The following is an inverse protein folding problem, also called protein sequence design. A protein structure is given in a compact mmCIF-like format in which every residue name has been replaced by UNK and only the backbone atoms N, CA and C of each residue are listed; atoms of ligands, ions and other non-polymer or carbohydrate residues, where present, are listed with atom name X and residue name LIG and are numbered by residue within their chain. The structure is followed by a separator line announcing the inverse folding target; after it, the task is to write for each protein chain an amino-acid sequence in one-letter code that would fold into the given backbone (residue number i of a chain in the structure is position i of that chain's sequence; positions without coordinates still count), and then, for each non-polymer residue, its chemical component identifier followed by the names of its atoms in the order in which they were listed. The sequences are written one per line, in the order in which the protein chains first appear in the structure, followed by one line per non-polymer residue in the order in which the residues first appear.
data_IF_644937861269
#
_entry.id   IF_644937861269
#
_cell.length_a   1.000
_cell.length_b   1.000
_cell.length_c   1.000
_cell.angle_alpha   90.00
_cell.angle_beta   90.00
_cell.angle_gamma   90.00
#
_symmetry.space_group_name_H-M   'P 1'
#
loop_
_entity.id
_entity.type
_entity.pdbx_description
1 polymer ?
#
# COMPACT_ATOMS: atom_id res chain seq x y z
N UNK A 1 -17.33 1.85 27.74
CA UNK A 1 -15.89 1.35 27.35
C UNK A 1 -15.52 -0.09 28.70
N UNK A 2 -15.15 -1.15 27.87
CA UNK A 2 -15.30 -1.98 28.71
C UNK A 2 -13.84 -2.38 29.57
N UNK A 3 -13.65 -2.83 31.00
CA UNK A 3 -12.24 -3.23 31.66
C UNK A 3 -11.36 -3.78 31.09
N UNK A 4 -11.79 -4.74 30.59
CA UNK A 4 -10.90 -5.39 29.52
C UNK A 4 -10.34 -4.53 27.86
N UNK A 5 -11.15 -3.19 28.25
CA UNK A 5 -10.21 -2.88 26.57
C UNK A 5 -9.00 -2.05 26.87
N UNK A 6 -9.88 -1.36 28.45
CA UNK A 6 -9.06 0.05 28.85
C UNK A 6 -7.69 -0.59 29.60
N UNK A 7 -7.61 -1.50 30.22
CA UNK A 7 -6.53 -2.74 30.82
C UNK A 7 -5.39 -3.16 29.64
N UNK A 8 -5.63 -3.12 28.63
CA UNK A 8 -5.20 -3.64 27.08
C UNK A 8 -4.32 -2.39 27.08
N UNK A 9 -5.07 -1.15 27.12
CA UNK A 9 -4.51 0.06 26.64
C UNK A 9 -4.05 1.13 27.65
N UNK A 10 -3.99 0.93 28.67
CA UNK A 10 -3.37 1.70 30.25
C UNK A 10 -1.57 1.84 29.47
N UNK A 11 -0.81 0.76 29.25
CA UNK A 11 0.40 1.25 29.53
C UNK A 11 0.45 2.37 28.22
N UNK A 12 0.23 1.87 26.41
CA UNK A 12 -0.12 3.17 25.80
C UNK A 12 -0.70 4.23 26.20
N UNK A 13 -1.52 4.52 26.93
CA UNK A 13 -2.12 5.57 27.36
C UNK A 13 -1.04 6.18 28.48
N UNK A 14 -0.44 5.71 29.44
CA UNK A 14 0.75 6.19 30.28
C UNK A 14 1.51 6.90 29.26
N UNK A 15 2.35 6.23 28.21
CA UNK A 15 3.56 6.60 27.13
C UNK A 15 3.23 7.83 26.19
N UNK A 16 1.61 8.01 26.36
CA UNK A 16 1.36 8.52 25.44
C UNK A 16 0.93 8.84 23.97
N UNK A 17 0.82 7.42 23.52
CA UNK A 17 0.89 7.01 22.03
C UNK A 17 -0.66 6.81 21.85
N UNK A 18 -1.58 6.66 22.58
CA UNK A 18 -2.91 6.49 22.04
C UNK A 18 -3.67 7.78 20.99
N UNK A 19 -4.09 7.66 20.21
CA UNK A 19 -5.05 8.85 19.24
C UNK A 19 -5.95 9.42 20.33
N UNK A 20 -6.33 10.67 20.26
CA UNK A 20 -6.52 12.06 20.65
C UNK A 20 -7.99 11.43 21.06
N UNK A 21 -9.23 10.25 20.55
CA UNK A 21 -10.36 10.08 20.64
C UNK A 21 -10.18 9.02 21.94
N UNK A 22 -9.10 7.82 21.64
CA UNK A 22 -9.18 7.03 22.20
C UNK A 22 -8.36 7.50 23.82
N UNK A 23 -7.30 8.23 23.85
CA UNK A 23 -7.47 8.99 25.13
C UNK A 23 -8.78 9.71 25.59
N UNK A 24 -9.38 10.29 25.10
CA UNK A 24 -10.69 10.75 26.10
C UNK A 24 -11.05 9.62 26.52
N UNK A 25 -11.41 8.88 25.77
CA UNK A 25 -12.57 7.03 26.00
C UNK A 25 -12.10 7.01 27.36
N UNK A 26 -10.71 6.53 27.69
CA UNK A 26 -9.85 5.95 28.79
C UNK A 26 -9.61 6.90 29.81
N UNK A 27 -9.61 7.73 29.05
CA UNK A 27 -9.45 8.96 30.60
C UNK A 27 -11.00 9.29 31.64
N UNK A 28 -12.03 9.38 30.67
CA UNK A 28 -13.51 9.42 30.99
C UNK A 28 -13.85 7.89 31.81
N UNK A 29 -12.82 6.74 31.68
CA UNK A 29 -13.44 5.48 32.04
C UNK A 29 -12.68 5.43 33.29
N UNK A 30 -11.13 5.64 32.89
CA UNK A 30 -10.44 6.17 34.47
C UNK A 30 -11.26 7.24 35.55
N UNK A 31 -11.86 7.84 35.13
CA UNK A 31 -12.68 8.71 36.17
C UNK A 31 -13.97 8.09 36.86
N UNK A 32 -14.15 6.90 36.10
CA UNK A 32 -15.57 6.37 36.36
C UNK A 32 -15.66 5.01 37.06
N UNK A 33 -14.10 4.10 36.69
CA UNK A 33 -13.76 3.26 36.92
C UNK A 33 -13.07 3.00 38.21
N UNK A 34 -13.04 2.69 39.40
CA UNK A 34 -12.15 2.52 40.62
C UNK A 34 -10.73 1.33 40.20
N UNK A 35 -11.77 0.23 39.38
CA UNK A 35 -10.47 -0.84 39.27
C UNK A 35 -9.70 -0.18 38.25
N UNK A 36 -10.25 0.18 37.11
CA UNK A 36 -9.10 0.59 36.48
C UNK A 36 -8.22 1.95 36.43
N UNK A 37 -8.53 2.21 37.38
CA UNK A 37 -8.34 3.62 38.18
C UNK A 37 -6.46 3.20 39.19
N UNK A 38 -6.83 2.00 39.98
CA UNK A 38 -5.90 1.54 40.43
C UNK A 38 -5.15 1.23 39.93
N UNK A 39 -5.70 0.13 39.23
CA UNK A 39 -4.15 -0.55 38.08
C UNK A 39 -3.42 1.04 37.40
N UNK A 40 -4.24 1.60 36.92
CA UNK A 40 -3.55 2.55 36.52
C UNK A 40 -2.38 3.32 37.50
N UNK A 41 -2.38 3.01 38.76
CA UNK A 41 -2.17 4.24 39.49
C UNK A 41 -0.80 3.28 39.97
N UNK A 42 -0.88 2.22 39.98
CA UNK A 42 0.03 0.56 39.85
C UNK A 42 1.11 0.98 38.84
N UNK A 43 0.47 1.13 37.87
CA UNK A 43 1.58 1.40 36.25
C UNK A 43 2.21 2.49 36.57
N UNK A 44 1.63 3.46 36.70
CA UNK A 44 3.06 4.85 37.59
C UNK A 44 3.44 4.68 38.26
N UNK A 45 3.21 4.18 39.34
CA UNK A 45 4.15 3.77 40.50
C UNK A 45 5.40 2.87 39.89
N UNK A 46 4.97 1.88 39.13
CA UNK A 46 6.12 1.22 38.69
C UNK A 46 7.26 2.16 37.86
N UNK A 47 6.70 2.76 37.15
CA UNK A 47 7.43 3.88 35.77
C UNK A 47 8.08 4.93 36.72
N UNK A 48 7.44 5.01 37.72
CA UNK A 48 8.40 6.24 38.56
C UNK A 48 9.51 5.93 39.53
N UNK A 49 9.60 3.79 39.75
CA UNK A 49 10.99 3.94 40.41
C UNK A 49 11.73 3.65 39.50
N UNK A 50 11.61 3.22 38.05
CA UNK A 50 12.67 3.14 37.36
C UNK A 50 13.06 4.29 36.49
N UNK A 51 12.03 5.81 36.87
CA UNK A 51 13.18 6.82 36.52
C UNK A 51 14.00 7.21 37.84
N UNK A 52 14.52 6.47 38.70
CA UNK A 52 15.18 6.92 39.88
C UNK A 52 16.37 6.36 39.38
N UNK A 53 16.75 5.83 38.26
CA UNK A 53 17.77 4.94 37.62
C UNK A 53 18.70 5.89 37.38
N UNK A 54 20.03 5.59 37.71
CA UNK A 54 20.97 6.98 37.36
C UNK A 54 21.20 6.59 35.88
N UNK A 55 20.28 8.31 34.88
CA UNK A 55 21.25 8.11 33.76
C UNK A 55 22.60 8.35 33.47
N UNK A 56 23.66 7.52 33.02
CA UNK A 56 24.31 7.06 32.31
C UNK A 56 24.86 9.01 31.52
N UNK A 57 25.45 9.03 31.46
CA UNK A 57 26.32 10.69 30.61
C UNK A 57 26.54 10.10 29.69
N UNK A 58 25.53 10.21 28.55
CA UNK A 58 26.09 10.29 26.97
C UNK A 58 27.61 10.73 26.46
N UNK A 59 28.56 9.84 25.44
CA UNK A 59 29.46 10.47 25.43
C UNK A 59 29.44 11.97 24.73
N UNK A 60 30.52 12.74 24.50
CA UNK A 60 29.82 13.91 23.84
C UNK A 60 29.64 14.13 22.45
N UNK A 61 30.24 12.90 21.97
CA UNK A 61 30.29 12.49 20.36
C UNK A 61 28.66 12.09 20.20
N UNK A 62 28.59 11.33 21.31
CA UNK A 62 27.35 10.56 20.41
C UNK A 62 26.60 11.07 19.51
N UNK A 63 25.60 12.24 20.00
CA UNK A 63 25.03 13.13 18.93
C UNK A 63 25.24 12.59 17.61
N UNK A 64 26.40 13.36 17.83
CA UNK A 64 27.34 13.71 16.53
C UNK A 64 27.46 12.54 15.16
N UNK A 65 27.34 10.95 15.53
CA UNK A 65 27.70 9.92 15.33
C UNK A 65 26.16 9.43 14.60
N UNK A 66 25.33 9.44 16.06
CA UNK A 66 24.26 9.51 15.42
C UNK A 66 23.38 10.10 13.98
N UNK A 67 23.61 11.26 14.11
CA UNK A 67 23.25 12.22 12.76
C UNK A 67 23.61 11.77 11.96
N UNK A 68 25.11 11.78 11.64
CA UNK A 68 26.11 11.41 10.73
C UNK A 68 25.42 10.07 9.79
N UNK A 69 24.96 9.03 10.98
CA UNK A 69 24.77 7.69 10.60
C UNK A 69 23.26 7.83 10.06
N UNK A 70 22.52 8.75 10.82
CA UNK A 70 21.27 8.84 9.92
C UNK A 70 21.32 9.70 8.86
N UNK A 71 22.22 10.05 8.24
CA UNK A 71 21.96 10.61 7.01
C UNK A 71 22.55 9.88 6.26
N UNK A 72 23.03 8.94 6.07
CA UNK A 72 23.85 8.04 5.48
C UNK A 72 23.17 6.86 4.81
N UNK A 73 21.58 6.69 5.99
CA UNK A 73 20.30 5.80 5.31
C UNK A 73 19.92 6.52 4.43
N UNK A 74 19.48 7.82 4.48
CA UNK A 74 18.64 8.79 3.31
C UNK A 74 19.08 8.60 2.20
N UNK A 75 20.91 9.43 2.14
CA UNK A 75 20.98 8.99 0.73
C UNK A 75 20.93 8.04 -0.08
N UNK A 76 21.26 7.07 0.46
CA UNK A 76 21.08 5.52 -0.27
C UNK A 76 20.05 5.81 -1.36
N UNK A 77 18.91 5.75 -0.81
CA UNK A 77 17.92 5.73 -1.24
C UNK A 77 17.05 6.52 -2.46
N UNK A 78 17.57 7.88 -2.37
CA UNK A 78 17.65 8.52 -3.05
C UNK A 78 18.63 8.36 -4.53
N UNK A 79 19.87 8.19 -4.68
CA UNK A 79 20.48 8.05 -5.81
C UNK A 79 20.07 6.96 -6.81
N UNK A 80 18.94 5.67 -5.81
CA UNK A 80 18.44 4.48 -6.82
C UNK A 80 17.06 4.63 -7.30
N UNK A 81 16.51 5.88 -7.33
CA UNK A 81 15.23 6.15 -7.83
C UNK A 81 15.45 7.62 -9.20
N UNK A 82 16.78 8.04 -9.29
CA UNK A 82 16.97 9.51 -10.40
C UNK A 82 17.59 8.29 -11.69
N UNK A 83 18.28 7.10 -11.45
CA UNK A 83 18.72 6.31 -12.22
C UNK A 83 17.94 5.75 -13.25
N UNK A 84 16.64 5.27 -12.96
CA UNK A 84 15.75 4.66 -14.34
C UNK A 84 14.91 5.49 -15.01
N UNK A 85 15.00 6.76 -14.69
CA UNK A 85 14.23 7.96 -15.12
C UNK A 85 15.20 7.71 -16.47
N UNK A 86 16.22 8.49 -16.88
CA UNK A 86 16.88 8.72 -17.87
C UNK A 86 16.99 7.28 -18.71
N UNK A 87 16.91 6.21 -18.13
CA UNK A 87 17.54 4.58 -19.24
C UNK A 87 16.09 4.79 -19.55
N UNK A 88 14.89 5.02 -19.06
CA UNK A 88 13.67 4.94 -20.04
C UNK A 88 13.35 5.81 -21.31
N UNK A 89 14.42 7.16 -21.31
CA UNK A 89 13.85 7.98 -21.94
C UNK A 89 14.93 7.45 -23.29
N UNK A 90 16.30 7.05 -22.89
CA UNK A 90 16.52 6.26 -24.42
C UNK A 90 16.29 5.27 -24.96
N UNK A 91 15.26 4.15 -24.35
CA UNK A 91 14.70 3.28 -25.02
C UNK A 91 13.58 4.14 -25.51
N UNK A 92 12.71 4.62 -24.93
CA UNK A 92 11.38 4.96 -26.02
C UNK A 92 11.90 6.02 -26.99
N UNK A 93 13.12 6.65 -26.87
CA UNK A 93 13.74 7.63 -27.94
C UNK A 93 13.68 6.53 -29.34
N UNK A 94 14.72 5.17 -28.70
CA UNK A 94 15.36 4.08 -29.77
C UNK A 94 13.86 3.90 -30.34
N UNK A 95 12.69 3.09 -30.02
CA UNK A 95 11.32 3.03 -30.56
C UNK A 95 10.64 3.87 -31.06
N UNK A 96 10.60 5.23 -30.74
CA UNK A 96 10.25 5.71 -31.39
C UNK A 96 10.50 6.30 -33.09
N UNK A 97 12.15 6.31 -33.20
CA UNK A 97 12.78 6.07 -34.18
C UNK A 97 12.67 5.33 -35.25
N UNK A 98 12.40 3.97 -34.53
CA UNK A 98 12.52 2.65 -35.10
C UNK A 98 10.98 2.41 -35.81
N UNK A 99 9.84 3.31 -34.93
CA UNK A 99 8.91 3.07 -35.39
C UNK A 99 8.24 4.66 -36.97
N UNK A 100 9.41 5.57 -36.50
CA UNK A 100 9.06 6.30 -37.81
C UNK A 100 9.93 6.17 -39.02
N UNK A 101 10.94 5.29 -38.82
CA UNK A 101 11.89 4.56 -40.02
C UNK A 101 11.33 3.35 -40.49
N UNK A 102 10.35 2.88 -39.75
CA UNK A 102 10.11 1.29 -40.11
C UNK A 102 8.24 1.19 -40.45
N UNK A 103 7.72 1.83 -40.06
CA UNK A 103 6.66 2.32 -40.86
C UNK A 103 6.70 1.82 -42.33
N UNK A 104 6.01 1.38 -43.33
CA UNK A 104 5.96 1.39 -44.18
C UNK A 104 4.60 2.60 -44.60
N UNK A 105 4.98 3.25 -45.23
CA UNK A 105 4.24 4.01 -45.96
C UNK A 105 3.23 3.17 -47.08
N UNK A 106 2.40 2.43 -46.41
CA UNK A 106 1.19 1.90 -46.98
C UNK A 106 -0.30 2.90 -46.99
N UNK A 107 -0.90 2.95 -47.99
CA UNK A 107 -2.19 3.23 -48.02
C UNK A 107 -2.68 2.54 -47.49
N UNK A 108 -3.57 3.30 -46.19
CA UNK A 108 -4.62 2.81 -44.73
C UNK A 108 -5.66 1.72 -45.39
N UNK A 109 -6.47 2.28 -46.67
CA UNK A 109 -7.52 1.38 -47.52
C UNK A 109 -6.96 -0.17 -47.34
N UNK A 110 -5.87 -0.30 -47.91
CA UNK A 110 -5.79 -2.05 -48.03
C UNK A 110 -5.94 -2.77 -46.64
N UNK A 111 -5.21 -1.96 -45.61
CA UNK A 111 -5.79 -2.74 -44.34
C UNK A 111 -7.23 -3.08 -43.81
N UNK A 112 -7.84 -2.29 -44.62
CA UNK A 112 -9.02 -2.44 -43.92
C UNK A 112 -9.79 -3.61 -44.49
N UNK A 113 -9.82 -4.11 -45.50
CA UNK A 113 -10.57 -5.12 -46.22
C UNK A 113 -10.01 -6.38 -45.67
N UNK A 114 -8.95 -6.59 -45.27
CA UNK A 114 -8.34 -8.00 -45.03
C UNK A 114 -8.99 -8.60 -43.44
N UNK A 115 -9.46 -7.31 -42.73
CA UNK A 115 -9.48 -7.57 -41.22
C UNK A 115 -11.18 -8.38 -41.61
N UNK A 116 -12.09 -8.08 -42.98
CA UNK A 116 -13.51 -8.58 -43.10
C UNK A 116 -13.31 -9.87 -43.88
N UNK A 117 -12.53 -10.51 -44.46
CA UNK A 117 -12.67 -11.70 -45.15
C UNK A 117 -12.66 -12.79 -43.33
N UNK A 118 -12.23 -13.01 -42.31
CA UNK A 118 -11.98 -13.38 -40.99
C UNK A 118 -13.09 -13.76 -40.55
N UNK A 119 -14.60 -13.16 -41.07
CA UNK A 119 -15.99 -13.16 -40.01
C UNK A 119 -16.49 -14.16 -41.31
N UNK A 120 -15.94 -14.32 -42.47
CA UNK A 120 -17.16 -15.07 -43.30
C UNK A 120 -17.16 -16.32 -43.45
N UNK A 121 -16.56 -17.31 -42.29
CA UNK A 121 -16.82 -18.90 -42.09
C UNK A 121 -17.87 -18.57 -41.24
N UNK A 122 -18.86 -18.32 -41.04
CA UNK A 122 -20.14 -18.87 -40.51
C UNK A 122 -20.71 -19.77 -41.53
N UNK A 123 -21.37 -20.70 -40.81
CA UNK A 123 -21.98 -21.80 -41.70
C UNK A 123 -23.38 -20.94 -41.66
N UNK A 124 -24.09 -21.19 -42.66
CA UNK A 124 -25.70 -20.03 -42.89
C UNK A 124 -26.55 -20.64 -42.10
N UNK A 125 -26.28 -21.38 -40.89
CA UNK A 125 -27.13 -21.82 -39.51
C UNK A 125 -26.98 -21.08 -38.62
N UNK A 126 -28.11 -20.05 -38.72
CA UNK A 126 -27.71 -19.44 -36.96
C UNK A 126 -28.03 -19.88 -35.88
N UNK A 127 -27.75 -19.97 -34.83
CA UNK A 127 -27.84 -20.14 -33.60
C UNK A 127 -29.02 -20.34 -33.13
N UNK A 128 -29.58 -20.08 -33.35
CA UNK A 128 -31.42 -19.99 -33.28
C UNK A 128 -31.83 -21.31 -33.84
N UNK A 129 -31.64 -21.31 -35.03
CA UNK A 129 -32.00 -22.24 -36.24
C UNK A 129 -32.16 -23.92 -35.33
N UNK A 130 -30.31 -23.96 -34.44
CA UNK A 130 -29.91 -24.74 -33.80
C UNK A 130 -30.67 -24.80 -32.33
N UNK A 131 -31.02 -23.67 -31.93
CA UNK A 131 -31.55 -24.12 -30.56
C UNK A 131 -32.88 -24.11 -30.74
N UNK A 132 -33.64 -23.89 -31.82
CA UNK A 132 -35.04 -24.25 -32.18
C UNK A 132 -35.45 -25.63 -32.33
N UNK A 133 -34.35 -26.28 -32.98
CA UNK A 133 -34.06 -27.39 -33.17
C UNK A 133 -34.66 -28.68 -32.05
N UNK A 134 -33.55 -27.91 -31.11
CA UNK A 134 -33.44 -29.00 -29.90
C UNK A 134 -34.26 -28.54 -29.14
N UNK A 135 -34.88 -27.51 -29.30
CA UNK A 135 -36.34 -27.16 -28.26
C UNK A 135 -37.51 -28.22 -29.01
N UNK A 136 -37.72 -28.61 -30.43
CA UNK A 136 -39.10 -28.80 -30.99
C UNK A 136 -38.83 -30.25 -31.21
N UNK A 137 -37.54 -31.08 -30.72
CA UNK A 137 -37.74 -32.56 -30.75
C UNK A 137 -37.90 -33.14 -32.12
N UNK A 138 -37.37 -32.91 -33.32
CA UNK A 138 -37.13 -33.52 -34.56
C UNK A 138 -35.91 -33.96 -34.58
N UNK A 139 -35.27 -34.93 -33.73
CA UNK A 139 -34.47 -35.64 -34.29
C UNK A 139 -34.93 -36.61 -35.66
N UNK A 140 -33.89 -36.33 -36.35
CA UNK A 140 -34.08 -37.44 -37.51
C UNK A 140 -32.52 -38.39 -37.14
#
# INVERSE_FOLDING_TARGET
MDCKIVGKKLSAYIDGELPFKEREAVGKHLGLCFSCSEEHRRLILIASLMDDIAVEDVSPFFADRVVNNAKTVFKTHHRRFLNPALACMGIIFIVVIGLIEFMPRGNIEAARYECLREFEDFPPDSFSDIYMTVIKGEAK
#
